data_IF_537443099681
#
_entry.id   IF_537443099681
#
_cell.length_a   1.000
_cell.length_b   1.000
_cell.length_c   1.000
_cell.angle_alpha   90.00
_cell.angle_beta   90.00
_cell.angle_gamma   90.00
#
_symmetry.space_group_name_H-M   'P 1'
#
loop_
_entity.id
_entity.type
_entity.pdbx_description
1 polymer ?
#
# COMPACT_ATOMS: atom_id res chain seq x y z
N UNK A 1 6.48 -17.52 -5.19
CA UNK A 1 7.04 -16.40 -4.76
C UNK A 1 6.75 -15.69 -6.51
N UNK A 2 6.30 -14.10 -6.57
CA UNK A 2 6.20 -13.37 -7.69
C UNK A 2 6.98 -12.75 -8.06
N UNK A 3 8.22 -12.69 -9.15
CA UNK A 3 8.66 -11.66 -9.31
C UNK A 3 8.08 -10.55 -9.96
N UNK A 4 8.00 -9.13 -9.42
CA UNK A 4 7.47 -8.22 -9.52
C UNK A 4 7.93 -7.43 -10.98
N UNK A 5 7.55 -6.87 -11.75
CA UNK A 5 7.98 -5.94 -13.10
C UNK A 5 7.34 -4.74 -12.89
N UNK A 6 8.42 -3.61 -12.80
CA UNK A 6 7.88 -1.98 -12.71
C UNK A 6 7.31 -1.90 -13.90
N UNK A 7 7.18 -2.54 -14.94
CA UNK A 7 6.56 -1.85 -16.08
C UNK A 7 5.13 -2.85 -16.12
N UNK A 8 4.65 -3.36 -15.46
CA UNK A 8 3.45 -4.19 -15.71
C UNK A 8 2.44 -3.87 -13.82
N UNK A 9 1.30 -4.19 -14.09
CA UNK A 9 0.49 -4.06 -12.75
C UNK A 9 0.71 -5.08 -11.96
N UNK A 10 1.03 -4.47 -10.73
CA UNK A 10 1.00 -5.54 -9.59
C UNK A 10 0.39 -5.33 -9.22
N UNK A 11 -0.50 -6.99 -8.86
CA UNK A 11 -1.77 -7.71 -8.48
C UNK A 11 -2.00 -7.00 -7.10
N UNK A 12 -2.80 -6.92 -6.42
CA UNK A 12 -2.56 -6.72 -4.52
C UNK A 12 -2.39 -8.14 -4.10
N UNK A 13 -3.33 -9.18 -4.95
CA UNK A 13 -3.57 -10.42 -5.05
C UNK A 13 -1.96 -11.53 -4.53
N UNK A 14 -1.07 -10.51 -5.20
CA UNK A 14 0.33 -11.38 -5.41
C UNK A 14 0.99 -10.97 -4.44
N UNK A 15 0.79 -10.80 -3.43
CA UNK A 15 1.65 -9.91 -2.06
C UNK A 15 2.65 -11.14 -1.28
N UNK A 16 3.64 -11.23 -1.14
CA UNK A 16 4.96 -11.33 -0.65
C UNK A 16 4.38 -12.90 -0.01
N UNK A 17 5.14 -13.77 -0.27
CA UNK A 17 4.80 -15.14 0.72
C UNK A 17 5.38 -15.32 1.67
N UNK A 18 4.55 -15.45 2.96
CA UNK A 18 4.94 -15.29 4.16
C UNK A 18 3.81 -15.44 5.39
N UNK A 19 4.31 -15.97 6.38
CA UNK A 19 3.60 -16.06 7.62
C UNK A 19 2.72 -14.57 7.53
N UNK A 20 1.67 -14.62 7.99
CA UNK A 20 0.60 -13.77 8.89
C UNK A 20 1.99 -12.45 10.13
N UNK A 21 1.83 -11.72 10.03
CA UNK A 21 2.71 -10.89 10.38
C UNK A 21 4.15 -10.54 9.84
N UNK A 22 4.28 -11.31 8.71
CA UNK A 22 5.64 -10.97 8.24
C UNK A 22 5.83 -10.33 6.89
N UNK A 23 4.60 -11.10 5.83
CA UNK A 23 4.61 -11.02 4.23
C UNK A 23 2.98 -9.88 4.24
N UNK A 24 2.29 -10.44 5.34
CA UNK A 24 0.93 -9.78 5.61
C UNK A 24 0.43 -9.33 6.80
N UNK A 25 -0.55 -8.29 7.24
CA UNK A 25 -1.43 -8.98 8.01
C UNK A 25 -2.82 -8.94 8.07
N UNK A 26 -3.69 -9.46 8.50
CA UNK A 26 -5.16 -9.43 8.28
C UNK A 26 -5.87 -10.20 9.79
N UNK A 27 -6.81 -8.94 10.39
CA UNK A 27 -7.52 -9.45 11.55
C UNK A 27 -8.06 -11.25 11.71
N UNK A 28 -8.59 -11.59 10.71
CA UNK A 28 -9.25 -12.68 10.64
C UNK A 28 -8.15 -13.80 10.29
N UNK A 29 -6.98 -13.96 10.91
CA UNK A 29 -5.94 -15.13 10.60
C UNK A 29 -6.41 -16.05 10.80
N UNK A 30 -7.48 -16.96 11.01
CA UNK A 30 -7.45 -18.35 11.18
C UNK A 30 -9.10 -18.76 10.83
N UNK A 31 -9.73 -20.09 10.34
CA UNK A 31 -10.51 -21.02 11.12
C UNK A 31 -10.62 -21.64 12.39
N UNK A 32 -11.21 -20.73 12.98
CA UNK A 32 -11.08 -21.24 14.36
C UNK A 32 -12.32 -22.76 14.41
N UNK A 33 -11.91 -23.75 14.22
CA UNK A 33 -13.01 -25.15 15.01
C UNK A 33 -12.82 -24.77 16.13
N UNK A 34 -13.48 -24.00 16.54
CA UNK A 34 -13.89 -24.26 18.22
C UNK A 34 -14.88 -25.10 18.39
N UNK A 35 -14.48 -26.38 18.67
CA UNK A 35 -15.24 -27.18 19.33
C UNK A 35 -16.16 -26.27 20.60
N UNK A 36 -17.00 -26.46 21.01
CA UNK A 36 -17.96 -25.83 21.82
C UNK A 36 -17.98 -24.42 21.88
N UNK A 37 -18.91 -24.01 20.90
CA UNK A 37 -20.14 -22.38 21.03
C UNK A 37 -19.22 -21.10 20.76
N UNK A 38 -17.94 -20.79 19.57
CA UNK A 38 -18.41 -19.79 18.93
C UNK A 38 -18.44 -19.46 17.72
N UNK A 39 -18.26 -18.19 17.14
CA UNK A 39 -18.16 -18.03 15.63
C UNK A 39 -17.74 -18.36 15.03
N UNK A 40 -18.60 -18.67 13.88
CA UNK A 40 -17.02 -19.00 12.38
C UNK A 40 -16.53 -17.63 12.03
N UNK A 41 -15.74 -17.71 12.06
CA UNK A 41 -14.37 -16.82 11.42
C UNK A 41 -14.28 -17.45 10.03
N UNK A 42 -14.27 -17.02 9.28
CA UNK A 42 -13.40 -17.38 7.69
C UNK A 42 -11.58 -17.26 7.52
N UNK A 43 -11.21 -18.00 7.17
CA UNK A 43 -9.49 -17.96 6.59
C UNK A 43 -9.58 -17.21 5.41
N UNK A 44 -10.72 -17.00 4.86
CA UNK A 44 -10.19 -16.00 3.66
C UNK A 44 -11.83 -16.23 3.03
N UNK A 45 -12.40 -14.86 3.29
CA UNK A 45 -13.70 -14.59 3.50
C UNK A 45 -14.25 -15.21 1.58
N UNK A 46 -13.57 -14.90 0.85
CA UNK A 46 -13.96 -15.53 -0.58
C UNK A 46 -12.93 -16.78 -1.55
N UNK A 47 -12.64 -17.98 -0.61
CA UNK A 47 -11.94 -18.99 -0.55
C UNK A 47 -11.75 -19.46 -1.77
N UNK A 48 -10.81 -17.97 -1.96
CA UNK A 48 -10.06 -18.50 -4.09
C UNK A 48 -8.55 -17.95 -3.66
N UNK A 49 -7.66 -18.75 -4.57
CA UNK A 49 -6.32 -17.70 -4.81
C UNK A 49 -5.37 -18.38 -4.26
N UNK A 50 -5.24 -18.01 -2.81
CA UNK A 50 -4.49 -18.18 -1.71
C UNK A 50 -4.91 -19.07 -0.64
N UNK A 51 -4.13 -20.18 -0.15
CA UNK A 51 -4.56 -20.67 1.42
C UNK A 51 -3.77 -19.48 2.41
N UNK A 52 -3.55 -18.47 2.30
CA UNK A 52 -3.17 -17.80 3.04
C UNK A 52 -4.18 -16.59 3.69
N UNK A 53 -3.79 -15.71 4.68
CA UNK A 53 -5.02 -15.68 5.49
C UNK A 53 -5.54 -14.06 5.37
N UNK A 54 -5.42 -13.69 3.58
CA UNK A 54 -5.85 -12.86 3.11
C UNK A 54 -7.40 -12.57 2.42
N UNK A 55 -8.19 -12.08 2.29
CA UNK A 55 -9.82 -12.14 1.64
C UNK A 55 -9.91 -11.72 0.61
N UNK A 56 -9.99 -12.63 -0.33
CA UNK A 56 -9.48 -12.87 -1.62
C UNK A 56 -10.64 -13.07 -2.60
N UNK A 57 -11.34 -12.26 -3.49
CA UNK A 57 -12.52 -12.72 -4.48
C UNK A 57 -12.59 -13.02 -6.06
N UNK A 58 -13.39 -12.97 -6.76
CA UNK A 58 -13.24 -12.89 -7.81
C UNK A 58 -13.15 -11.29 -8.67
N UNK A 59 -12.58 -11.04 -9.45
CA UNK A 59 -12.87 -9.68 -9.80
C UNK A 59 -13.04 -9.46 -11.36
N UNK A 60 -14.00 -9.03 -12.03
CA UNK A 60 -14.42 -8.55 -13.01
C UNK A 60 -13.91 -7.27 -13.74
N UNK A 61 -13.01 -6.64 -12.71
CA UNK A 61 -12.46 -5.16 -13.81
C UNK A 61 -11.80 -5.75 -15.27
N UNK A 62 -11.39 -5.14 -16.24
CA UNK A 62 -11.22 -5.35 -17.47
C UNK A 62 -9.46 -6.07 -17.08
N UNK A 63 -8.77 -5.31 -16.72
CA UNK A 63 -7.27 -5.75 -15.59
C UNK A 63 -7.35 -6.51 -14.84
N UNK A 64 -7.33 -7.62 -14.82
CA UNK A 64 -7.41 -8.30 -13.46
C UNK A 64 -6.39 -9.54 -13.90
N UNK A 65 -5.61 -10.37 -12.70
CA UNK A 65 -5.72 -11.32 -12.51
C UNK A 65 -6.53 -12.44 -11.92
N UNK A 66 -7.45 -12.26 -13.06
CA UNK A 66 -9.12 -12.73 -12.25
C UNK A 66 -9.33 -12.46 -10.43
N UNK A 67 -8.54 -11.62 -9.94
CA UNK A 67 -9.07 -11.64 -8.54
C UNK A 67 -8.75 -10.07 -7.76
N UNK A 68 -9.09 -9.94 -6.88
CA UNK A 68 -8.95 -8.53 -6.21
C UNK A 68 -8.69 -8.77 -4.88
N UNK A 69 -8.18 -8.21 -4.02
CA UNK A 69 -8.46 -8.06 -2.79
C UNK A 69 -9.91 -7.45 -2.11
N UNK A 70 -10.52 -7.98 -1.53
CA UNK A 70 -11.20 -7.54 -0.82
C UNK A 70 -11.30 -7.38 0.59
N UNK A 71 -12.82 -7.07 1.31
CA UNK A 71 -13.28 -7.08 2.85
C UNK A 71 -11.42 -6.23 3.70
N UNK A 72 -11.07 -5.93 2.96
CA UNK A 72 -10.08 -4.92 3.87
C UNK A 72 -10.37 -4.16 5.08
N UNK A 73 -9.83 -4.34 5.84
CA UNK A 73 -10.28 -3.63 7.57
C UNK A 73 -8.71 -2.55 7.96
N UNK A 74 -9.64 -1.69 9.06
CA UNK A 74 -8.45 -0.64 9.55
C UNK A 74 -6.93 -1.93 10.30
N UNK A 75 -5.89 -1.55 10.28
CA UNK A 75 -4.49 -2.21 10.46
C UNK A 75 -4.41 -3.35 9.82
N UNK A 76 -5.16 -3.64 8.67
CA UNK A 76 -4.68 -4.63 7.62
C UNK A 76 -3.35 -4.46 6.82
N UNK A 77 -2.33 -5.41 6.52
CA UNK A 77 -1.77 -4.67 5.20
C UNK A 77 -0.90 -5.98 4.78
N UNK A 78 -0.54 -5.88 3.30
CA UNK A 78 0.31 -6.60 2.86
C UNK A 78 1.97 -5.96 2.09
N UNK A 79 3.09 -6.89 2.02
CA UNK A 79 4.15 -6.66 1.79
C UNK A 79 4.12 -6.95 0.07
N UNK A 80 4.73 -6.14 -0.75
CA UNK A 80 5.07 -6.33 -2.48
C UNK A 80 6.87 -6.11 -2.53
N UNK A 81 7.78 -7.20 -2.73
CA UNK A 81 9.28 -7.12 -3.18
C UNK A 81 9.22 -6.78 -4.59
N UNK A 82 9.80 -5.36 -4.71
CA UNK A 82 10.04 -4.57 -6.05
C UNK A 82 11.39 -4.53 -6.31
N UNK A 83 11.81 -5.14 -7.81
CA UNK A 83 13.15 -4.68 -8.03
C UNK A 83 13.08 -3.15 -9.35
N UNK A 84 13.79 -2.36 -8.73
CA UNK A 84 14.05 -1.08 -9.83
C UNK A 84 15.53 -1.18 -10.22
N UNK A 85 15.82 -1.34 -11.82
CA UNK A 85 17.32 -0.95 -11.95
C UNK A 85 17.89 0.25 -11.91
N UNK A 86 17.62 1.37 -11.94
CA UNK A 86 18.02 2.66 -11.13
C UNK A 86 16.64 3.21 -10.96
N UNK A 87 17.76 4.48 -9.55
CA UNK A 87 16.54 5.46 -8.64
C UNK A 87 15.53 5.97 -9.79
N UNK A 88 14.33 6.16 -9.52
CA UNK A 88 13.32 6.35 -9.90
C UNK A 88 12.23 6.69 -9.32
N UNK A 89 11.56 8.63 -9.93
CA UNK A 89 10.28 8.92 -9.29
C UNK A 89 9.66 8.91 -10.33
N UNK A 90 8.07 8.41 -9.55
CA UNK A 90 7.15 7.76 -10.36
C UNK A 90 5.92 8.04 -10.13
N UNK A 91 4.93 7.96 -11.11
CA UNK A 91 3.92 8.07 -10.77
C UNK A 91 2.90 6.95 -10.08
N UNK A 92 2.09 6.67 -8.81
CA UNK A 92 1.86 5.60 -8.68
C UNK A 92 0.40 5.32 -8.90
N UNK A 93 -0.52 4.45 -9.66
CA UNK A 93 -1.90 4.55 -9.56
C UNK A 93 -2.44 3.37 -8.96
N UNK A 94 -3.43 3.59 -8.58
CA UNK A 94 -4.26 2.64 -7.78
C UNK A 94 -5.32 2.50 -8.19
N UNK A 95 -5.82 0.92 -8.71
CA UNK A 95 -7.16 0.45 -9.34
C UNK A 95 -7.81 -0.14 -8.32
N UNK A 96 -8.67 -0.10 -7.45
CA UNK A 96 -9.83 -0.07 -7.06
C UNK A 96 -11.08 0.09 -7.06
N UNK A 97 -12.15 -0.52 -5.99
CA UNK A 97 -13.56 -0.30 -6.15
C UNK A 97 -14.15 -0.24 -5.03
N UNK A 98 -14.92 0.62 -4.52
CA UNK A 98 -15.76 1.00 -2.94
C UNK A 98 -16.96 1.67 -3.09
N UNK A 99 -17.87 0.94 -2.05
CA UNK A 99 -19.75 1.19 -2.18
C UNK A 99 -19.89 2.36 -1.31
N UNK A 100 -19.04 2.20 -0.37
CA UNK A 100 -20.16 3.06 1.09
C UNK A 100 -18.92 4.06 1.85
N UNK A 101 -17.73 3.39 1.84
CA UNK A 101 -17.10 4.44 2.48
C UNK A 101 -16.09 4.87 2.28
N UNK A 102 -15.06 6.31 2.20
CA UNK A 102 -13.96 7.01 1.92
C UNK A 102 -12.88 5.51 2.27
N UNK A 103 -12.40 5.14 2.05
CA UNK A 103 -10.82 4.37 2.40
C UNK A 103 -9.72 5.02 2.05
N UNK A 104 -9.06 4.55 3.42
CA UNK A 104 -7.67 5.77 3.55
C UNK A 104 -6.85 4.21 3.31
N UNK A 105 -5.44 4.40 2.51
CA UNK A 105 -4.60 3.44 2.69
C UNK A 105 -2.85 4.33 2.78
N UNK A 106 -2.01 3.94 3.77
CA UNK A 106 -0.66 4.10 3.40
C UNK A 106 -0.14 3.34 2.55
N UNK A 107 0.97 4.28 2.09
CA UNK A 107 1.76 3.10 1.19
C UNK A 107 3.02 3.51 1.45
N UNK A 108 4.02 2.41 2.40
CA UNK A 108 5.69 2.62 2.63
C UNK A 108 6.22 2.22 1.67
N UNK A 109 7.55 2.46 1.16
CA UNK A 109 8.72 1.58 0.84
C UNK A 109 9.79 1.83 1.62
N UNK A 110 10.53 0.68 2.20
CA UNK A 110 11.58 0.17 2.55
C UNK A 110 11.64 1.02 4.25
N UNK A 111 10.09 1.02 4.67
CA UNK A 111 9.79 1.73 6.19
C UNK A 111 9.85 3.09 6.26
N UNK A 112 10.06 4.24 5.47
CA UNK A 112 9.67 5.00 4.69
C UNK A 112 7.91 5.59 4.39
N UNK A 113 7.49 6.45 4.72
CA UNK A 113 6.15 6.74 3.63
C UNK A 113 6.58 6.89 1.94
N UNK A 114 5.98 5.93 1.26
CA UNK A 114 5.89 6.53 -0.54
C UNK A 114 5.16 7.55 -0.86
N UNK A 115 4.42 7.77 -0.20
CA UNK A 115 2.99 8.69 -0.52
C UNK A 115 2.35 9.21 0.97
N UNK A 116 1.98 10.15 0.46
CA UNK A 116 0.86 10.54 2.00
C UNK A 116 -0.23 10.02 1.87
N UNK A 117 -0.79 9.76 3.12
CA UNK A 117 -2.06 8.99 2.97
C UNK A 117 -3.16 9.22 2.15
N UNK A 118 -3.33 8.31 1.04
CA UNK A 118 -4.38 8.36 0.38
C UNK A 118 -5.71 7.98 0.26
N UNK A 119 -6.60 9.01 -0.12
CA UNK A 119 -8.20 9.19 0.33
C UNK A 119 -8.95 8.56 -0.83
N UNK A 120 -9.11 7.25 -1.10
CA UNK A 120 -9.77 6.64 -1.86
C UNK A 120 -11.26 6.98 -1.71
N UNK A 121 -11.77 7.71 -2.65
CA UNK A 121 -13.15 8.21 -2.27
C UNK A 121 -14.32 6.61 -2.72
N UNK A 122 -15.50 6.82 -2.77
CA UNK A 122 -16.38 6.00 -3.06
C UNK A 122 -16.74 5.92 -5.11
N UNK A 123 -16.49 4.72 -5.40
CA UNK A 123 -16.53 4.37 -6.80
C UNK A 123 -17.86 4.11 -7.72
N UNK A 124 -19.09 4.07 -6.47
CA UNK A 124 -20.26 4.10 -6.79
C UNK A 124 -20.94 2.26 -6.30
N UNK A 125 -19.56 1.07 -5.88
CA UNK A 125 -20.27 0.17 -5.80
C UNK A 125 -18.73 -1.05 -5.92
N UNK A 126 -18.88 -2.04 -5.35
CA UNK A 126 -17.93 -3.24 -5.10
C UNK A 126 -17.20 -3.59 -6.50
N UNK A 127 -18.00 -3.84 -7.49
CA UNK A 127 -17.51 -3.76 -8.36
C UNK A 127 -17.24 -2.89 -9.82
N UNK A 128 -17.36 -1.52 -9.46
CA UNK A 128 -17.13 -0.31 -10.40
C UNK A 128 -15.99 0.21 -9.96
N UNK A 129 -15.01 -0.19 -10.57
CA UNK A 129 -13.43 0.32 -10.25
C UNK A 129 -13.01 1.14 -11.22
N UNK A 130 -12.24 2.03 -10.23
CA UNK A 130 -11.77 3.17 -10.59
C UNK A 130 -10.15 3.36 -10.21
N UNK A 131 -9.55 4.30 -10.88
CA UNK A 131 -8.18 4.50 -10.48
C UNK A 131 -8.05 6.01 -9.62
N UNK A 132 -6.62 5.52 -8.81
CA UNK A 132 -6.45 7.22 -8.03
C UNK A 132 -5.10 7.02 -8.35
N UNK A 133 -4.11 8.41 -8.74
CA UNK A 133 -3.48 8.45 -9.34
C UNK A 133 -2.59 9.22 -8.47
N UNK A 134 -1.13 8.64 -7.65
CA UNK A 134 -0.60 9.65 -7.01
C UNK A 134 1.01 10.08 -7.70
N UNK A 135 1.40 11.27 -7.80
CA UNK A 135 2.45 11.69 -8.43
C UNK A 135 3.57 11.36 -7.22
N UNK A 136 4.88 11.18 -8.00
CA UNK A 136 6.35 11.71 -7.47
C UNK A 136 6.81 10.48 -6.56
N UNK A 137 5.74 9.20 -6.44
CA UNK A 137 6.90 8.05 -5.75
C UNK A 137 8.02 7.72 -6.40
N UNK A 138 8.90 7.65 -5.57
CA UNK A 138 10.27 7.50 -5.00
C UNK A 138 10.91 6.24 -4.75
N UNK A 139 11.50 5.54 -6.17
CA UNK A 139 12.19 3.96 -5.90
C UNK A 139 13.61 3.89 -5.25
N UNK A 140 14.21 3.37 -4.85
CA UNK A 140 15.16 3.11 -4.45
C UNK A 140 16.14 2.30 -5.72
N UNK A 141 17.54 2.38 -6.38
CA UNK A 141 17.53 1.55 -6.89
C UNK A 141 18.14 0.21 -5.53
N UNK A 142 17.67 -1.15 -6.88
CA UNK A 142 17.79 -2.16 -6.41
C UNK A 142 16.37 -2.75 -5.66
N UNK A 143 16.29 -3.50 -4.45
CA UNK A 143 15.23 -3.88 -3.78
C UNK A 143 14.30 -2.61 -2.89
N UNK A 144 13.44 -2.92 -3.35
CA UNK A 144 12.15 -2.03 -2.79
C UNK A 144 11.04 -2.81 -1.85
N UNK A 145 10.80 -2.96 -0.62
CA UNK A 145 9.87 -3.63 0.28
C UNK A 145 8.60 -2.49 0.30
N UNK A 146 7.56 -2.58 -0.86
CA UNK A 146 6.37 -1.88 -0.41
C UNK A 146 5.07 -2.29 0.52
N UNK A 147 5.13 -1.42 0.97
CA UNK A 147 3.79 -1.83 2.05
C UNK A 147 2.74 -1.02 2.24
N UNK A 148 1.67 -2.06 1.82
CA UNK A 148 0.39 -1.48 1.49
C UNK A 148 -0.97 -1.38 3.27
N UNK A 149 -0.99 -0.69 3.60
CA UNK A 149 -1.70 -0.27 5.10
C UNK A 149 -3.38 0.34 5.11
N UNK A 150 -4.31 -0.75 5.25
CA UNK A 150 -5.51 -0.01 5.11
C UNK A 150 -5.47 0.88 6.71
N UNK A 151 -5.99 1.89 6.62
CA UNK A 151 -5.92 2.95 7.86
C UNK A 151 -7.67 2.86 8.37
N UNK A 152 -8.54 3.41 7.07
CA UNK A 152 -10.11 3.58 7.84
C UNK A 152 -10.64 3.01 6.27
N UNK A 153 -12.11 2.82 6.54
CA UNK A 153 -12.46 2.44 5.41
C UNK A 153 -12.66 0.71 5.23
N UNK A 154 -12.72 0.30 3.85
CA UNK A 154 -12.54 -0.73 3.24
C UNK A 154 -12.62 -0.94 1.29
N UNK A 155 -12.09 -0.80 0.98
CA UNK A 155 -12.21 -1.44 -0.30
C UNK A 155 -11.66 -2.77 -1.11
N UNK A 156 -12.52 -2.78 -2.43
CA UNK A 156 -11.29 -4.25 -3.55
C UNK A 156 -10.77 -3.60 -4.01
N UNK A 157 -9.32 -4.38 -3.69
CA UNK A 157 -7.88 -3.73 -4.36
C UNK A 157 -7.41 -4.70 -5.74
N UNK A 158 -7.47 -3.96 -6.76
CA UNK A 158 -7.20 -5.07 -7.69
C UNK A 158 -5.84 -4.84 -7.90
N UNK A 159 -4.91 -3.58 -8.57
CA UNK A 159 -3.71 -3.54 -8.59
C UNK A 159 -3.20 -2.24 -8.40
N UNK A 160 -1.55 -2.18 -8.18
CA UNK A 160 -0.88 -0.74 -8.37
C UNK A 160 0.09 -0.48 -9.87
N UNK A 161 0.02 0.16 -10.08
CA UNK A 161 0.94 0.33 -11.08
C UNK A 161 2.48 1.60 -10.99
N UNK A 162 3.29 1.43 -11.05
CA UNK A 162 4.78 2.41 -11.45
C UNK A 162 4.41 3.18 -13.42
N UNK A 163 4.30 4.55 -13.27
CA UNK A 163 4.46 4.59 -14.54
C UNK A 163 5.25 5.87 -14.49
N UNK A 164 5.49 6.30 -15.75
CA UNK A 164 6.46 7.86 -15.95
C UNK A 164 7.70 7.71 -15.04
N UNK A 165 8.49 6.43 -15.03
CA UNK A 165 10.14 6.97 -14.57
C UNK A 165 10.42 8.41 -14.98
N UNK A 166 10.81 8.95 -13.58
CA UNK A 166 11.70 10.42 -13.86
C UNK A 166 12.65 10.21 -12.72
N UNK A 167 14.25 11.16 -13.56
CA UNK A 167 15.44 10.79 -12.55
C UNK A 167 14.78 11.99 -11.30
N UNK A 168 15.25 11.41 -10.08
CA UNK A 168 14.66 11.94 -9.11
C UNK A 168 15.57 12.82 -9.21
N UNK A 169 16.69 13.57 -9.47
CA UNK A 169 17.16 14.92 -10.20
C UNK A 169 16.17 15.92 -10.97
N UNK A 170 15.36 15.26 -11.35
CA UNK A 170 14.57 16.61 -12.65
C UNK A 170 12.90 16.66 -12.09
N UNK A 171 12.58 16.41 -10.54
CA UNK A 171 11.25 16.50 -9.98
C UNK A 171 11.98 17.28 -8.50
N UNK A 172 11.25 18.57 -8.23
CA UNK A 172 10.97 19.31 -6.83
C UNK A 172 11.09 18.68 -5.66
N UNK A 173 11.74 19.07 -4.88
CA UNK A 173 11.21 18.20 -3.38
C UNK A 173 10.78 19.19 -3.14
N UNK A 174 9.91 17.57 -2.43
CA UNK A 174 8.48 18.00 -1.60
C UNK A 174 8.87 17.07 -0.36
N UNK A 175 8.09 17.23 0.99
CA UNK A 175 7.87 16.63 2.23
C UNK A 175 6.67 15.71 1.57
N UNK A 176 6.97 14.66 1.81
CA UNK A 176 5.68 13.46 1.90
C UNK A 176 4.57 13.68 3.08
N UNK A 177 5.76 13.31 4.14
CA UNK A 177 5.16 12.98 5.40
C UNK A 177 6.03 13.65 6.36
N UNK A 178 5.29 14.25 8.04
CA UNK A 178 6.38 14.37 8.97
C UNK A 178 5.78 13.87 9.95
N UNK A 179 6.47 13.26 10.88
CA UNK A 179 5.74 12.37 11.85
C UNK A 179 6.31 12.75 13.25
N UNK A 180 6.11 12.52 14.14
CA UNK A 180 6.98 12.02 15.68
C UNK A 180 7.41 11.09 15.57
N UNK A 181 8.72 10.34 16.62
CA UNK A 181 8.96 8.99 16.57
C UNK A 181 7.99 8.52 17.76
N UNK A 182 7.77 7.46 18.28
CA UNK A 182 6.57 6.85 19.10
C UNK A 182 7.43 7.49 20.82
N UNK A 183 9.09 7.45 20.99
CA UNK A 183 9.32 8.33 22.03
C UNK A 183 9.69 9.37 22.54
N UNK A 184 9.25 10.37 21.18
CA UNK A 184 8.59 11.99 21.29
C UNK A 184 10.23 12.61 20.91
N UNK A 185 11.17 12.06 20.00
CA UNK A 185 12.85 12.33 20.51
C UNK A 185 13.34 12.96 19.32
N UNK A 186 12.66 12.39 17.96
CA UNK A 186 12.94 12.45 16.39
C UNK A 186 11.02 12.78 15.70
N UNK A 187 11.47 13.55 14.89
CA UNK A 187 10.58 14.58 13.85
C UNK A 187 11.33 13.47 12.78
N UNK A 188 10.40 12.56 12.19
CA UNK A 188 10.57 11.68 10.73
C UNK A 188 10.27 12.15 9.36
N UNK A 189 10.89 12.55 8.68
CA UNK A 189 10.32 13.83 7.62
C UNK A 189 10.53 12.25 6.57
N UNK A 190 9.76 12.31 5.38
CA UNK A 190 9.78 11.20 4.44
C UNK A 190 9.49 12.74 2.86
N UNK A 191 10.63 12.21 1.82
CA UNK A 191 10.66 12.88 0.62
C UNK A 191 10.40 12.34 -0.69
N UNK A 192 10.08 12.81 -1.73
CA UNK A 192 9.98 12.42 -3.23
C UNK A 192 10.98 12.27 -3.53
N UNK A 193 12.03 13.15 -3.00
CA UNK A 193 13.78 12.71 -3.79
C UNK A 193 14.62 13.05 -2.23
N UNK A 194 15.66 12.13 -3.03
CA UNK A 194 17.10 12.71 -2.02
C UNK A 194 17.54 13.71 -1.50
N UNK A 195 17.57 14.44 -0.24
CA UNK A 195 18.08 15.01 -0.06
C UNK A 195 19.69 15.76 0.02
N UNK A 196 19.49 16.11 -1.24
CA UNK A 196 21.32 16.29 -1.72
C UNK A 196 21.88 17.18 -0.83
N UNK A 197 23.32 17.04 -0.17
CA UNK A 197 23.86 17.81 1.07
C UNK A 197 24.11 19.37 0.54
N UNK A 198 23.52 20.12 1.22
CA UNK A 198 23.31 21.51 1.58
C UNK A 198 22.55 22.08 2.31
N UNK A 199 21.05 21.48 2.39
CA UNK A 199 19.88 21.85 2.69
C UNK A 199 20.24 22.05 4.47
N UNK A 200 20.83 23.32 5.18
CA UNK A 200 20.37 23.13 6.62
C UNK A 200 19.06 23.51 7.25
N UNK A 201 18.69 22.10 7.68
CA UNK A 201 17.41 22.17 8.45
C UNK A 201 17.60 22.85 9.74
N UNK A 202 16.95 23.93 9.56
CA UNK A 202 16.88 24.98 10.83
C UNK A 202 15.67 24.58 11.87
N UNK A 203 15.42 24.25 13.18
CA UNK A 203 14.70 24.29 14.34
C UNK A 203 13.21 25.41 13.66
N UNK A 204 13.41 26.66 13.02
CA UNK A 204 12.95 27.26 12.43
C UNK A 204 12.19 26.83 11.20
N UNK A 205 12.26 25.93 10.54
CA UNK A 205 11.75 25.33 9.03
C UNK A 205 10.42 24.33 9.57
N UNK A 206 10.59 24.23 11.14
CA UNK A 206 9.30 23.29 11.60
C UNK A 206 8.34 24.11 12.35
N UNK A 207 7.00 23.47 12.35
CA UNK A 207 6.21 23.76 13.40
C UNK A 207 5.45 22.84 13.94
N UNK A 208 5.29 23.38 15.46
CA UNK A 208 4.93 22.02 16.36
C UNK A 208 3.49 22.67 16.37
N UNK A 209 2.59 21.36 15.96
CA UNK A 209 0.97 21.49 16.00
C UNK A 209 0.57 20.91 17.09
N UNK A 210 -0.30 21.38 18.28
CA UNK A 210 -0.70 20.67 19.31
C UNK A 210 -2.20 20.11 19.31
#
# INVERSE_FOLDING_TARGET
FKEHNLSEPIFFTDYDLGRNNVAYFDNDTANYHIDEGGTYTNWNQGWSYRNDGVDIEACNDGISNGFNVGWTEPGEWMRYTVTAAEASVNDLTIRYAGSNALTEIRIEVNGRDLTPVLKLPSTGGWTVYKSYTVENALLDKGVNVIKVTTLSGGANLNYFQFSNPRNPGDVDLQVISASTSADGKSILLSFNAAISSSAALLPSDFAVYK
#
